data_IF_170904641328
#
_entry.id   IF_170904641328
#
_cell.length_a   1.000
_cell.length_b   1.000
_cell.length_c   1.000
_cell.angle_alpha   90.00
_cell.angle_beta   90.00
_cell.angle_gamma   90.00
#
_symmetry.space_group_name_H-M   'P 1'
#
loop_
_entity.id
_entity.type
_entity.pdbx_description
1 polymer ?
#
# COMPACT_ATOMS: atom_id res chain seq x y z
N UNK A 1 -11.86 10.71 11.28
CA UNK A 1 -12.11 9.06 12.25
C UNK A 1 -12.56 8.19 10.77
N UNK A 2 -12.68 7.19 10.78
CA UNK A 2 -13.00 5.96 9.90
C UNK A 2 -14.58 5.46 10.29
N UNK A 3 -15.44 5.23 10.25
CA UNK A 3 -16.67 4.98 10.63
C UNK A 3 -16.83 3.56 10.72
N UNK A 4 -17.69 2.81 11.50
CA UNK A 4 -17.97 1.46 11.39
C UNK A 4 -17.88 0.58 10.28
N UNK A 5 -18.87 1.35 9.46
CA UNK A 5 -19.94 1.10 8.45
C UNK A 5 -18.75 1.05 7.27
N UNK A 6 -17.93 2.23 7.23
CA UNK A 6 -16.88 2.51 6.24
C UNK A 6 -15.82 1.20 6.24
N UNK A 7 -15.59 0.95 7.31
CA UNK A 7 -14.29 -0.16 7.74
C UNK A 7 -15.03 -1.47 7.33
N UNK A 8 -16.19 -1.73 7.86
CA UNK A 8 -16.55 -2.89 7.48
C UNK A 8 -17.17 -3.44 6.07
N UNK A 9 -17.51 -2.08 5.25
CA UNK A 9 -17.17 -2.45 3.46
C UNK A 9 -16.05 -2.33 3.22
N UNK A 10 -15.00 -1.65 3.54
CA UNK A 10 -13.69 -2.02 3.28
C UNK A 10 -13.41 -3.16 3.03
N UNK A 11 -13.76 -3.63 4.67
CA UNK A 11 -13.19 -4.88 5.06
C UNK A 11 -13.45 -6.22 4.25
N UNK A 12 -14.98 -5.86 3.40
CA UNK A 12 -15.64 -7.11 2.66
C UNK A 12 -15.07 -6.92 1.57
N UNK A 13 -14.69 -5.84 0.58
CA UNK A 13 -13.75 -6.13 -0.40
C UNK A 13 -12.54 -6.56 -0.61
N UNK A 14 -12.21 -6.77 0.35
CA UNK A 14 -10.16 -7.39 0.13
C UNK A 14 -10.71 -8.71 0.85
N UNK A 15 -9.04 -9.84 0.64
CA UNK A 15 -9.24 -11.19 0.74
C UNK A 15 -8.08 -11.13 2.42
N UNK A 16 -7.85 -9.78 2.13
CA UNK A 16 -6.80 -10.18 3.52
C UNK A 16 -7.51 -8.67 4.99
N UNK A 17 -8.41 -8.83 5.11
CA UNK A 17 -9.04 -7.74 6.30
C UNK A 17 -8.15 -7.42 7.54
N UNK A 18 -7.54 -8.39 7.79
CA UNK A 18 -6.32 -8.48 9.27
C UNK A 18 -5.51 -7.27 8.06
N UNK A 19 -4.98 -7.91 7.44
CA UNK A 19 -3.74 -6.86 6.79
C UNK A 19 -3.89 -5.57 6.17
N UNK A 20 -5.29 -5.44 5.75
CA UNK A 20 -6.05 -4.35 5.97
C UNK A 20 -6.18 -3.31 7.30
N UNK A 21 -6.34 -3.98 8.03
CA UNK A 21 -7.14 -3.12 9.26
C UNK A 21 -5.18 -2.91 10.17
N UNK A 22 -4.36 -3.38 10.11
CA UNK A 22 -3.07 -3.42 10.17
C UNK A 22 -2.47 -1.90 9.34
N UNK A 23 -2.86 -2.33 8.20
CA UNK A 23 -2.30 -1.07 7.44
C UNK A 23 -3.14 0.47 7.84
N UNK A 24 -3.98 0.44 7.65
CA UNK A 24 -4.55 1.85 8.46
C UNK A 24 -4.48 2.23 9.59
N UNK A 25 -4.32 1.63 10.43
CA UNK A 25 -4.16 1.69 11.69
C UNK A 25 -2.71 2.23 12.01
N UNK A 26 -1.96 1.70 11.45
CA UNK A 26 -0.60 1.89 11.82
C UNK A 26 -0.42 3.31 10.95
N UNK A 27 -0.54 3.13 9.33
CA UNK A 27 -0.46 4.98 8.72
C UNK A 27 -1.78 6.04 9.03
N UNK A 28 -2.57 5.54 9.82
CA UNK A 28 -3.49 6.57 10.67
C UNK A 28 -2.79 6.88 11.78
N UNK A 29 -2.00 6.35 12.48
CA UNK A 29 -1.12 6.29 13.95
C UNK A 29 0.31 7.72 13.85
N UNK A 30 0.65 7.18 12.88
CA UNK A 30 2.05 8.08 12.05
C UNK A 30 2.07 8.66 11.61
N UNK A 31 0.59 9.19 11.14
CA UNK A 31 0.64 10.06 10.14
C UNK A 31 -0.88 11.01 10.58
N UNK A 32 -0.90 12.47 10.38
CA UNK A 32 -2.02 13.29 10.79
C UNK A 32 -3.43 13.01 10.44
N UNK A 33 -4.57 12.97 11.12
CA UNK A 33 -5.81 11.64 11.13
C UNK A 33 -6.62 12.99 9.92
N UNK A 34 -6.22 13.47 9.34
CA UNK A 34 -7.19 14.70 7.78
C UNK A 34 -7.39 13.49 7.29
N UNK A 35 -7.16 12.42 6.62
CA UNK A 35 -7.39 11.65 5.34
C UNK A 35 -7.70 10.26 5.89
N UNK A 36 -8.55 9.35 6.79
CA UNK A 36 -8.42 8.39 7.57
C UNK A 36 -8.92 8.02 6.26
N UNK A 37 -9.87 8.26 5.24
CA UNK A 37 -10.81 6.97 4.56
C UNK A 37 -9.65 7.05 3.18
N UNK A 38 -8.71 8.49 2.89
CA UNK A 38 -7.78 8.00 1.67
C UNK A 38 -6.87 6.85 2.14
N UNK A 39 -6.51 6.69 3.68
CA UNK A 39 -5.75 5.68 4.11
C UNK A 39 -6.53 4.48 3.66
N UNK A 40 -7.70 3.90 4.41
CA UNK A 40 -8.36 2.76 4.08
C UNK A 40 -8.11 2.55 2.49
N UNK A 41 -8.87 3.71 1.40
CA UNK A 41 -8.96 3.04 0.05
C UNK A 41 -7.22 2.73 0.02
N UNK A 42 -6.35 3.37 0.17
CA UNK A 42 -4.88 2.97 -0.31
C UNK A 42 -4.33 1.85 0.31
N UNK A 43 -4.64 1.51 1.19
CA UNK A 43 -4.63 0.02 2.56
C UNK A 43 -5.40 -0.96 1.27
N UNK A 44 -6.79 -0.85 0.89
CA UNK A 44 -7.50 -1.88 0.09
C UNK A 44 -7.23 -1.89 -0.94
N UNK A 45 -6.18 -0.87 -1.46
CA UNK A 45 -6.24 -0.88 -3.43
C UNK A 45 -4.65 -1.46 -3.01
N UNK A 46 -3.83 -1.72 -2.09
CA UNK A 46 -2.76 -2.56 -2.11
C UNK A 46 -3.03 -4.34 -2.19
N UNK A 47 -2.11 -4.44 -2.97
CA UNK A 47 -2.25 -5.93 -2.87
C UNK A 47 -1.03 -6.91 -1.80
N UNK A 48 -0.52 -6.02 -0.99
CA UNK A 48 0.22 -6.25 0.27
C UNK A 48 0.28 -5.40 1.20
N UNK A 49 -0.85 -5.24 1.98
CA UNK A 49 -0.77 -3.86 2.61
C UNK A 49 -0.23 -3.72 3.82
N UNK A 50 0.73 -4.46 4.30
CA UNK A 50 1.73 -5.02 5.54
C UNK A 50 3.14 -4.32 4.75
N UNK A 51 3.25 -4.29 3.73
CA UNK A 51 4.27 -3.87 2.81
C UNK A 51 3.92 -2.45 2.50
N UNK A 52 2.81 -2.26 1.87
CA UNK A 52 2.40 -0.64 2.03
C UNK A 52 2.83 -0.13 2.81
N UNK A 53 2.05 -0.23 4.08
CA UNK A 53 2.49 0.65 5.52
C UNK A 53 3.80 0.58 5.49
N UNK A 54 4.81 -0.31 5.43
CA UNK A 54 6.14 -0.06 6.44
C UNK A 54 6.47 0.39 5.23
N UNK A 55 6.30 0.66 3.37
CA UNK A 55 7.06 1.10 2.71
C UNK A 55 6.69 2.86 2.99
N UNK A 56 5.81 3.35 3.26
CA UNK A 56 4.83 4.74 3.41
C UNK A 56 5.27 5.01 4.76
N UNK A 57 5.30 4.30 5.88
CA UNK A 57 6.05 4.50 7.18
C UNK A 57 7.33 5.15 6.90
N UNK A 58 8.29 4.51 6.35
CA UNK A 58 9.74 4.16 5.91
C UNK A 58 9.98 5.57 5.04
N UNK A 59 9.37 5.49 3.96
CA UNK A 59 9.56 7.34 3.17
C UNK A 59 9.11 8.84 4.06
N UNK A 60 8.22 8.57 4.25
CA UNK A 60 8.39 10.03 5.70
C UNK A 60 9.12 10.20 6.55
N UNK A 61 9.20 8.91 7.00
CA UNK A 61 10.51 8.94 8.40
C UNK A 61 11.59 9.31 7.93
N UNK A 62 12.37 8.89 6.92
CA UNK A 62 13.62 9.14 6.12
C UNK A 62 14.10 10.22 5.12
N UNK A 63 12.71 11.03 4.16
CA UNK A 63 12.74 11.87 3.16
C UNK A 63 12.08 12.88 3.52
N UNK A 64 11.51 13.20 4.46
CA UNK A 64 10.82 14.58 4.88
C UNK A 64 9.29 14.83 3.98
N UNK A 65 8.85 13.36 3.09
CA UNK A 65 8.06 13.34 2.10
C UNK A 65 6.52 13.71 2.59
N UNK A 66 5.72 14.47 1.94
CA UNK A 66 4.10 14.03 2.39
C UNK A 66 3.71 13.06 1.97
N UNK A 67 2.85 12.50 3.21
CA UNK A 67 2.25 10.78 3.18
C UNK A 67 1.35 10.73 2.10
N UNK A 68 0.76 11.56 1.20
CA UNK A 68 0.14 11.41 -0.50
C UNK A 68 1.27 11.07 -1.19
N UNK A 69 2.04 11.56 -1.03
CA UNK A 69 3.42 11.74 -2.32
C UNK A 69 3.62 10.35 -1.84
N UNK A 70 4.21 9.63 -0.65
CA UNK A 70 4.75 8.16 -0.07
C UNK A 70 3.92 7.69 -0.44
N UNK A 71 2.77 7.70 -0.02
CA UNK A 71 1.22 6.42 -0.73
C UNK A 71 1.26 6.52 -1.97
N UNK A 72 1.60 7.44 -2.93
CA UNK A 72 1.38 7.51 -4.23
C UNK A 72 2.75 6.47 -4.98
N UNK A 73 3.68 6.52 -4.21
CA UNK A 73 5.09 6.07 -4.18
C UNK A 73 4.84 4.62 -4.39
N UNK A 74 4.25 4.55 -3.25
CA UNK A 74 4.11 3.13 -2.44
C UNK A 74 3.19 1.82 -3.44
N UNK A 75 1.93 2.78 -4.18
CA UNK A 75 1.51 2.30 -5.25
C UNK A 75 1.92 2.10 -6.60
N UNK A 76 2.91 2.76 -6.51
CA UNK A 76 3.25 2.71 -8.19
C UNK A 76 3.72 1.39 -8.53
N UNK A 77 2.88 0.64 -9.26
CA UNK A 77 3.24 -0.44 -10.05
C UNK A 77 4.30 -0.40 -11.17
N UNK A 78 4.57 1.14 -11.88
CA UNK A 78 5.36 1.60 -12.76
C UNK A 78 7.06 0.90 -12.79
N UNK A 79 7.60 0.52 -11.47
CA UNK A 79 8.84 0.25 -11.17
C UNK A 79 8.70 -1.50 -11.61
N UNK A 80 8.61 -1.80 -13.01
CA UNK A 80 8.60 -3.24 -13.48
C UNK A 80 9.77 -3.72 -13.97
N UNK A 81 9.98 -4.82 -13.05
CA UNK A 81 11.69 -5.87 -12.80
C UNK A 81 12.04 -5.56 -14.37
N UNK A 82 12.96 -5.29 -14.94
CA UNK A 82 13.78 -5.43 -16.02
C UNK A 82 14.11 -6.07 -15.86
N UNK A 83 14.58 -7.48 -17.26
CA UNK A 83 15.42 -8.19 -18.00
C UNK A 83 15.07 -9.89 -17.06
N UNK A 84 13.14 -9.54 -17.01
CA UNK A 84 12.32 -10.68 -16.97
C UNK A 84 13.17 -11.92 -17.54
N UNK A 85 12.97 -10.99 -18.79
CA UNK A 85 13.17 -12.23 -19.96
C UNK A 85 14.35 -13.03 -20.47
N UNK A 86 14.34 -14.29 -20.62
CA UNK A 86 16.01 -14.59 -20.90
C UNK A 86 16.29 -14.06 -22.05
N UNK A 87 17.72 -13.94 -21.85
CA UNK A 87 18.31 -12.88 -23.21
C UNK A 87 18.98 -14.11 -23.91
N UNK A 88 18.40 -15.48 -23.70
CA UNK A 88 18.52 -16.63 -24.85
C UNK A 88 17.37 -17.42 -25.37
N UNK A 89 17.46 -17.83 -26.36
CA UNK A 89 16.77 -18.95 -27.22
C UNK A 89 17.21 -20.11 -26.47
N UNK A 90 16.63 -20.95 -26.09
CA UNK A 90 17.01 -22.30 -26.20
C UNK A 90 17.13 -23.14 -27.67
N UNK A 91 17.89 -23.38 -27.99
CA UNK A 91 17.51 -24.29 -29.89
C UNK A 91 17.91 -25.28 -28.88
N UNK A 92 16.61 -25.94 -29.18
CA UNK A 92 16.57 -27.70 -29.13
C UNK A 92 17.30 -28.21 -30.20
N UNK A 93 18.00 -29.18 -29.91
CA UNK A 93 18.85 -30.34 -30.64
C UNK A 93 18.17 -31.57 -30.17
#
# INVERSE_FOLDING_TARGET
>A
MISAADALDACREVRRPQELSSCTVRIDADFTPDQPLKVLDSCRRSLLPVEFANCTIGIENHILMDVDTAMATCLDASDRVRDVFPTFIPTDR
#
